data_IF_408734024852
#
_entry.id   IF_408734024852
#
_cell.length_a   1.000
_cell.length_b   1.000
_cell.length_c   1.000
_cell.angle_alpha   90.00
_cell.angle_beta   90.00
_cell.angle_gamma   90.00
#
_symmetry.space_group_name_H-M   'P 1'
#
loop_
_entity.id
_entity.type
_entity.pdbx_description
1 polymer ?
#
# COMPACT_ATOMS: atom_id res chain seq x y z
N UNK A 1 -4.34 13.50 -0.24
CA UNK A 1 -5.41 12.42 0.50
C UNK A 1 -6.57 12.60 -0.12
N UNK A 2 -7.69 11.40 -0.32
CA UNK A 2 -8.54 11.91 -0.76
C UNK A 2 -10.01 11.67 -0.07
N UNK A 3 -9.56 11.09 1.67
CA UNK A 3 -10.59 12.18 2.51
C UNK A 3 -11.49 10.43 2.63
N UNK A 4 -12.37 10.86 3.47
CA UNK A 4 -14.03 10.24 3.26
C UNK A 4 -14.42 10.12 1.68
N UNK A 5 -14.15 9.35 1.06
CA UNK A 5 -14.92 9.19 -0.19
C UNK A 5 -15.48 8.02 -0.53
N UNK A 6 -17.08 7.82 -0.96
CA UNK A 6 -17.43 6.47 -1.39
C UNK A 6 -16.79 5.23 -1.70
N UNK A 7 -17.11 4.14 -1.45
CA UNK A 7 -15.98 2.60 -1.88
C UNK A 7 -15.42 2.88 -3.08
N UNK A 8 -16.52 3.42 -4.34
CA UNK A 8 -16.69 2.62 -5.72
C UNK A 8 -15.18 3.53 -6.34
N UNK A 9 -15.27 4.95 -5.53
CA UNK A 9 -14.00 5.73 -5.96
C UNK A 9 -12.73 5.47 -5.35
N UNK A 10 -12.60 4.87 -4.15
CA UNK A 10 -11.40 4.42 -3.54
C UNK A 10 -10.77 3.30 -4.04
N UNK A 11 -11.98 2.15 -5.00
CA UNK A 11 -11.57 0.81 -5.67
C UNK A 11 -11.26 1.92 -6.44
N UNK A 12 -11.42 2.50 -7.30
CA UNK A 12 -11.15 2.63 -8.71
C UNK A 12 -10.24 3.54 -9.10
N UNK A 13 -9.40 4.36 -7.62
CA UNK A 13 -8.01 4.87 -7.53
C UNK A 13 -6.86 3.91 -7.09
N UNK A 14 -7.22 3.11 -6.42
CA UNK A 14 -6.76 1.49 -5.91
C UNK A 14 -6.47 0.64 -7.15
N UNK A 15 -7.22 0.55 -8.15
CA UNK A 15 -7.26 -0.59 -9.38
C UNK A 15 -6.57 0.56 -10.80
N UNK A 16 -6.57 1.77 -10.42
CA UNK A 16 -5.68 2.30 -11.80
C UNK A 16 -4.48 2.80 -10.77
N UNK A 17 -4.17 2.53 -9.67
CA UNK A 17 -2.70 2.37 -9.24
C UNK A 17 -2.48 1.15 -9.45
N UNK A 18 -2.81 0.34 -9.63
CA UNK A 18 -2.32 -1.35 -9.77
C UNK A 18 -1.78 -1.46 -11.28
N UNK A 19 -3.02 -1.11 -11.98
CA UNK A 19 -3.07 -0.93 -13.65
C UNK A 19 -1.62 -0.87 -13.84
N UNK A 20 -1.46 0.72 -13.33
CA UNK A 20 -0.24 1.66 -13.91
C UNK A 20 1.50 1.08 -13.38
N UNK A 21 1.52 0.45 -11.80
CA UNK A 21 2.49 0.29 -11.31
C UNK A 21 2.89 -1.10 -11.10
N UNK A 22 1.91 -1.66 -11.75
CA UNK A 22 1.55 -3.24 -11.01
C UNK A 22 2.04 -3.50 -9.28
N UNK A 23 2.68 -4.97 -9.03
CA UNK A 23 2.80 -5.00 -7.83
C UNK A 23 2.14 -5.57 -7.14
N UNK A 24 2.26 -5.90 -5.48
CA UNK A 24 1.37 -6.55 -4.74
C UNK A 24 0.52 -5.70 -4.14
N UNK A 25 -0.38 -5.83 -3.81
CA UNK A 25 -1.84 -4.95 -3.12
C UNK A 25 -1.83 -5.46 -1.54
N UNK A 26 -1.87 -4.77 -0.78
CA UNK A 26 -2.44 -5.52 0.48
C UNK A 26 -2.95 -4.11 1.10
N UNK A 27 -4.23 -4.85 2.55
CA UNK A 27 -4.93 -3.87 3.08
C UNK A 27 -5.25 -3.72 4.33
N UNK A 28 -5.79 -2.96 5.16
CA UNK A 28 -5.67 -3.61 6.93
C UNK A 28 -6.56 -4.31 6.82
N UNK A 29 -7.32 -4.96 7.58
CA UNK A 29 -8.12 -5.71 7.47
C UNK A 29 -9.03 -6.08 9.37
N UNK A 30 -8.84 -5.82 10.09
CA UNK A 30 -8.79 -5.16 11.12
C UNK A 30 -10.03 -4.69 11.28
N UNK A 31 -10.68 -4.21 10.80
CA UNK A 31 -12.36 -3.42 11.30
C UNK A 31 -13.53 -3.93 10.09
N UNK A 32 -13.21 -4.19 8.50
CA UNK A 32 -14.30 -4.51 8.15
C UNK A 32 -13.73 -5.60 7.09
N UNK A 33 -14.53 -6.90 7.07
CA UNK A 33 -14.85 -7.54 6.66
C UNK A 33 -15.28 -7.73 5.18
N UNK A 34 -14.71 -8.40 4.16
CA UNK A 34 -15.01 -8.65 3.05
C UNK A 34 -15.70 -7.68 2.13
N UNK A 35 -16.28 -6.32 2.97
CA UNK A 35 -16.82 -5.34 1.61
C UNK A 35 -15.72 -4.44 0.62
N UNK A 36 -14.57 -4.75 0.83
CA UNK A 36 -13.52 -4.00 0.24
C UNK A 36 -13.06 -5.40 -0.80
N UNK A 37 -13.18 -6.25 -0.56
CA UNK A 37 -12.67 -7.76 -1.05
C UNK A 37 -13.11 -7.74 -2.56
N UNK A 38 -14.76 -7.91 -2.47
CA UNK A 38 -15.80 -7.98 -3.20
C UNK A 38 -15.60 -7.00 -4.32
N UNK A 39 -14.95 -5.73 -4.14
CA UNK A 39 -14.82 -4.81 -5.36
C UNK A 39 -13.87 -4.66 -6.15
N UNK A 40 -12.61 -5.14 -5.61
CA UNK A 40 -11.34 -4.68 -6.19
C UNK A 40 -10.99 -5.66 -7.44
N UNK A 41 -10.50 -5.88 -8.36
CA UNK A 41 -10.32 -6.47 -9.79
C UNK A 41 -9.24 -7.34 -9.51
N UNK A 42 -8.18 -7.19 -8.08
CA UNK A 42 -6.59 -7.46 -8.15
C UNK A 42 -6.40 -8.44 -7.20
N UNK A 43 -5.86 -9.24 -6.90
CA UNK A 43 -5.22 -9.84 -5.55
C UNK A 43 -4.73 -8.74 -4.58
N UNK A 44 -5.20 -8.91 -3.73
CA UNK A 44 -5.41 -8.08 -2.56
C UNK A 44 -4.80 -8.91 -1.21
N UNK A 45 -3.62 -8.70 -0.07
CA UNK A 45 -3.64 -9.64 0.28
C UNK A 45 -4.13 -9.38 1.89
N UNK A 46 -5.03 -9.39 2.69
CA UNK A 46 -5.46 -8.54 3.79
C UNK A 46 -4.55 -9.14 5.32
N UNK A 47 -3.88 -7.55 5.54
CA UNK A 47 -3.22 -7.95 6.89
C UNK A 47 -4.07 -7.53 7.88
N UNK A 48 -4.07 -8.13 9.08
CA UNK A 48 -4.40 -8.13 10.15
C UNK A 48 -4.04 -7.45 11.38
N UNK A 49 -3.82 -6.49 11.99
CA UNK A 49 -3.10 -6.01 12.44
C UNK A 49 -3.42 -6.14 13.99
N UNK A 50 -3.37 -7.25 14.38
CA UNK A 50 -3.63 -7.45 15.63
C UNK A 50 -2.58 -7.95 16.68
N UNK A 51 -2.63 -7.81 18.16
CA UNK A 51 -1.44 -8.42 18.92
C UNK A 51 -0.19 -8.53 18.37
N UNK A 52 0.15 -9.43 18.76
CA UNK A 52 1.85 -9.74 18.10
C UNK A 52 2.74 -9.46 16.64
N UNK A 53 1.12 -9.62 15.81
CA UNK A 53 1.69 -9.19 14.54
C UNK A 53 1.65 -7.73 14.41
N UNK A 54 0.67 -7.16 15.08
CA UNK A 54 1.19 -5.42 14.77
C UNK A 54 2.42 -4.91 15.57
N UNK A 55 3.11 -5.34 16.47
CA UNK A 55 4.25 -5.14 16.91
C UNK A 55 5.16 -5.01 16.26
N UNK A 56 5.13 -6.95 15.46
CA UNK A 56 6.11 -6.87 14.48
C UNK A 56 6.57 -5.78 13.67
N UNK A 57 5.09 -5.50 12.64
CA UNK A 57 5.05 -4.64 11.52
C UNK A 57 5.49 -3.51 12.07
N UNK A 58 5.01 -2.79 12.73
CA UNK A 58 5.51 -1.65 13.27
C UNK A 58 6.63 -1.55 13.71
N UNK A 59 7.26 -2.24 14.38
CA UNK A 59 8.94 -2.40 14.75
C UNK A 59 9.46 -2.65 13.58
N UNK A 60 9.26 -3.56 12.61
CA UNK A 60 9.79 -3.09 11.53
C UNK A 60 9.91 -2.10 10.36
N UNK A 61 8.88 -1.61 10.19
CA UNK A 61 8.61 -0.21 9.59
C UNK A 61 9.73 0.64 10.10
N UNK A 62 9.70 1.29 11.79
CA UNK A 62 10.25 1.81 12.69
C UNK A 62 11.56 1.59 12.40
N UNK A 63 12.28 0.50 12.10
CA UNK A 63 13.88 -0.19 12.03
C UNK A 63 13.97 0.58 10.82
N UNK A 64 13.53 0.30 9.93
CA UNK A 64 13.57 0.95 8.24
C UNK A 64 13.93 2.05 8.28
N UNK A 65 12.97 3.16 9.07
CA UNK A 65 12.68 4.55 8.95
C UNK A 65 14.26 4.85 10.15
N UNK A 66 14.27 4.58 10.79
CA UNK A 66 15.72 5.06 11.65
C UNK A 66 17.15 4.88 11.17
N UNK A 67 17.15 3.23 9.96
CA UNK A 67 18.05 3.05 9.40
C UNK A 67 18.43 3.74 7.81
N UNK A 68 17.01 4.52 7.82
CA UNK A 68 16.82 5.40 6.54
C UNK A 68 17.31 4.09 5.24
N UNK A 69 16.47 3.07 5.16
CA UNK A 69 16.26 1.87 4.14
C UNK A 69 15.22 2.06 3.02
N UNK A 70 15.00 3.29 3.06
CA UNK A 70 13.71 3.48 2.16
C UNK A 70 13.74 5.29 1.75
N UNK A 71 13.29 5.58 0.93
CA UNK A 71 13.05 7.22 0.56
C UNK A 71 11.27 6.97 0.24
N UNK A 72 10.95 7.93 0.78
CA UNK A 72 9.71 8.59 -0.11
C UNK A 72 9.38 10.16 -0.46
N UNK A 73 8.86 10.59 -1.18
CA UNK A 73 8.17 11.67 -0.80
C UNK A 73 8.10 12.36 -0.07
N UNK A 74 8.55 13.77 0.22
CA UNK A 74 7.95 14.74 1.49
C UNK A 74 6.45 15.43 1.18
N UNK A 75 5.56 14.34 1.50
CA UNK A 75 4.52 15.22 1.74
C UNK A 75 3.84 15.57 3.42
N UNK A 76 3.82 16.44 3.28
CA UNK A 76 3.75 17.44 4.51
C UNK A 76 2.35 16.70 5.70
N UNK A 77 1.73 16.66 5.41
CA UNK A 77 0.51 15.56 5.67
C UNK A 77 1.22 14.52 6.39
N UNK A 78 1.60 13.69 5.82
CA UNK A 78 2.47 12.43 6.34
C UNK A 78 3.74 12.10 7.12
N UNK A 79 3.54 13.90 6.91
CA UNK A 79 5.65 13.99 7.44
C UNK A 79 5.05 14.21 9.31
N UNK A 80 3.67 15.05 9.53
CA UNK A 80 3.26 15.75 10.61
C UNK A 80 2.56 13.96 11.59
N UNK A 81 1.93 13.45 10.50
CA UNK A 81 1.16 12.13 11.52
C UNK A 81 2.42 11.65 11.79
N UNK A 82 3.79 11.04 11.33
CA UNK A 82 4.70 10.18 11.78
C UNK A 82 5.70 11.41 13.21
N UNK A 83 5.83 12.70 13.01
CA UNK A 83 6.57 13.67 13.66
C UNK A 83 5.97 13.82 15.01
N UNK A 84 4.09 13.95 14.98
CA UNK A 84 3.45 13.92 16.10
C UNK A 84 2.49 12.49 16.73
N UNK A 85 3.09 11.45 16.03
CA UNK A 85 2.94 9.84 16.33
C UNK A 85 3.25 9.74 18.12
N UNK A 86 2.24 8.97 18.89
CA UNK A 86 2.77 8.74 20.11
C UNK A 86 2.92 7.27 20.14
N UNK A 87 3.67 6.96 21.20
CA UNK A 87 3.71 5.20 21.62
C UNK A 87 2.50 4.99 22.02
N UNK A 88 1.63 5.51 22.54
CA UNK A 88 0.13 4.86 22.68
C UNK A 88 -0.49 4.90 21.53
N UNK A 89 -0.29 5.15 20.49
CA UNK A 89 -0.67 5.46 19.05
C UNK A 89 -0.53 3.83 18.25
N UNK A 90 0.56 3.33 19.05
CA UNK A 90 1.18 2.24 18.40
C UNK A 90 1.25 1.38 18.71
N UNK A 91 1.79 1.12 19.97
CA UNK A 91 1.76 -0.41 21.53
C UNK A 91 0.14 0.00 22.62
N UNK A 92 -0.68 0.82 22.33
CA UNK A 92 -0.97 1.20 23.43
C UNK A 92 -2.99 1.02 22.57
N UNK A 93 -3.79 1.71 23.44
CA UNK A 93 -5.23 1.81 23.16
C UNK A 93 -5.65 2.69 22.15
N UNK A 94 -4.49 3.50 21.77
CA UNK A 94 -4.71 4.74 20.51
C UNK A 94 -4.77 4.12 18.88
N UNK A 95 -5.47 4.88 18.22
CA UNK A 95 -5.67 4.14 16.66
C UNK A 95 -4.50 5.11 15.95
N UNK A 96 -3.23 4.23 15.45
CA UNK A 96 -2.34 4.69 14.73
C UNK A 96 -3.08 5.56 13.28
N UNK A 97 -2.25 6.93 12.72
CA UNK A 97 -2.69 7.58 11.93
C UNK A 97 -2.44 6.54 10.59
N UNK A 98 -3.58 7.11 9.78
CA UNK A 98 -3.68 5.77 8.48
C UNK A 98 -1.84 6.03 7.65
N UNK A 99 -1.33 7.29 7.83
CA UNK A 99 -0.26 7.18 6.62
C UNK A 99 1.01 6.20 7.58
N UNK A 100 0.94 5.67 8.57
CA UNK A 100 2.01 4.85 8.98
C UNK A 100 1.53 3.88 9.23
N UNK A 101 -0.01 3.16 8.89
CA UNK A 101 -0.13 1.90 9.04
C UNK A 101 0.05 1.47 7.29
N UNK A 102 -0.42 2.41 6.53
CA UNK A 102 -0.16 2.19 5.17
C UNK A 102 1.30 2.37 4.62
N UNK A 103 2.04 2.81 5.45
CA UNK A 103 3.59 2.51 5.24
C UNK A 103 3.96 1.41 5.68
N UNK A 104 4.03 1.16 6.89
CA UNK A 104 4.48 0.01 7.71
C UNK A 104 3.69 -1.76 7.33
N UNK A 105 2.63 -1.50 6.37
CA UNK A 105 1.95 -2.75 5.60
C UNK A 105 2.71 -2.61 4.47
N UNK A 106 3.75 -1.58 3.66
CA UNK A 106 4.06 -1.53 2.77
C UNK A 106 5.36 -2.08 2.83
N UNK A 107 5.91 -1.57 4.02
CA UNK A 107 7.13 -2.34 3.95
C UNK A 107 7.37 -3.73 4.70
N UNK A 108 6.21 -4.08 5.20
CA UNK A 108 6.11 -5.53 5.66
C UNK A 108 6.02 -6.37 4.25
N UNK A 109 4.93 -5.72 3.14
CA UNK A 109 4.99 -6.51 2.08
C UNK A 109 6.38 -6.38 1.16
N UNK A 110 6.84 -5.89 1.12
CA UNK A 110 8.18 -6.03 0.09
C UNK A 110 8.88 -6.91 -0.28
N UNK A 111 9.29 -7.58 0.53
CA UNK A 111 9.50 -8.95 -0.09
C UNK A 111 8.33 -10.07 -0.41
N UNK A 112 7.60 -10.09 -0.86
CA UNK A 112 6.48 -10.58 -0.96
C UNK A 112 6.10 -10.11 -2.60
N UNK A 113 6.51 -8.81 -2.50
CA UNK A 113 6.79 -8.43 -4.10
C UNK A 113 7.75 -8.48 -5.33
N UNK A 114 8.17 -9.58 -4.57
CA UNK A 114 9.60 -10.07 -5.58
C UNK A 114 8.97 -11.52 -6.75
N UNK A 115 7.98 -11.77 -6.30
CA UNK A 115 7.26 -13.15 -6.30
C UNK A 115 6.36 -13.39 -7.76
N UNK A 116 5.68 -11.72 -7.94
CA UNK A 116 5.28 -11.68 -9.17
C UNK A 116 5.84 -10.87 -9.82
N UNK A 117 6.08 -12.04 -11.51
CA UNK A 117 6.85 -11.70 -12.82
C UNK A 117 5.80 -10.13 -13.06
N UNK A 118 6.13 -9.06 -13.13
CA UNK A 118 5.88 -8.15 -14.18
C UNK A 118 5.81 -8.81 -15.36
N UNK A 119 4.02 -8.26 -15.95
CA UNK A 119 4.09 -8.93 -17.37
C UNK A 119 5.26 -8.32 -17.82
N UNK A 120 6.01 -8.47 -19.29
CA UNK A 120 6.87 -7.39 -19.78
C UNK A 120 5.79 -5.86 -19.69
N UNK A 121 6.68 -4.94 -19.54
CA UNK A 121 5.89 -3.88 -20.28
C UNK A 121 6.04 -3.99 -21.87
N UNK A 122 5.16 -4.12 -22.67
CA UNK A 122 4.80 -4.42 -23.49
C UNK A 122 5.07 -2.70 -24.28
N UNK A 123 5.66 -2.31 -24.79
CA UNK A 123 6.18 -1.02 -25.61
C UNK A 123 4.83 -0.82 -25.85
N UNK A 124 3.85 -0.61 -25.39
CA UNK A 124 2.63 0.14 -26.64
C UNK A 124 3.32 0.96 -27.78
N UNK A 125 4.27 1.30 -28.18
CA UNK A 125 4.89 2.03 -29.33
C UNK A 125 5.36 0.98 -30.77
N UNK A 126 5.39 -0.29 -30.30
CA UNK A 126 6.00 -1.22 -31.47
C UNK A 126 4.22 -1.55 -32.03
N UNK A 127 3.27 -1.64 -31.34
CA UNK A 127 2.31 -2.23 -32.32
C UNK A 127 1.80 -1.26 -33.46
N UNK A 128 2.42 -0.03 -33.33
CA UNK A 128 1.70 1.00 -34.54
C UNK A 128 2.06 1.14 -35.45
N UNK A 129 3.88 0.18 -35.85
CA UNK A 129 4.78 0.34 -36.83
C UNK A 129 4.81 -0.80 -37.86
N UNK A 130 3.58 -1.97 -37.78
CA UNK A 130 3.60 -2.99 -38.49
C UNK A 130 2.56 -2.94 -39.43
N UNK A 131 1.55 -1.58 -39.71
CA UNK A 131 0.54 -1.90 -40.50
C UNK A 131 0.18 -0.99 -41.70
N UNK A 132 1.94 -0.88 -42.82
CA UNK A 132 1.83 -0.66 -43.84
C UNK A 132 2.66 -1.34 -44.77
N UNK A 133 2.39 -2.47 -44.76
CA UNK A 133 2.77 -3.37 -45.96
C UNK A 133 1.98 -4.98 -46.40
N UNK A 134 1.30 -4.36 -47.78
CA UNK A 134 0.33 -4.68 -48.46
C UNK A 134 -0.93 -4.02 -48.36
#
# INVERSE_FOLDING_TARGET
RLGREPWPFMVEALDSRMRRYGGVCAHDATGLGNVVNDLIDYPVTPVVLVGRVRQEIFNEYISAIEQGSFMCPRIEYMYGEHKYLRLEDLYGRGHPPDSVVAGAIAWHMRDRATTMMMPPLIDEFEVAASNWDI
#
